data_IF_083058346398
#
_entry.id   IF_083058346398
#
_cell.length_a   1.000
_cell.length_b   1.000
_cell.length_c   1.000
_cell.angle_alpha   90.00
_cell.angle_beta   90.00
_cell.angle_gamma   90.00
#
_symmetry.space_group_name_H-M   'P 1'
#
loop_
_entity.id
_entity.type
_entity.pdbx_description
1 polymer ?
#
# COMPACT_ATOMS: atom_id res chain seq x y z
N UNK A 1 -14.47 -30.50 -56.77
CA UNK A 1 -15.20 -31.87 -55.96
C UNK A 1 -15.11 -32.55 -54.77
N UNK A 2 -16.16 -32.90 -54.38
CA UNK A 2 -16.06 -33.50 -53.07
C UNK A 2 -16.16 -33.21 -51.69
N UNK A 3 -16.25 -33.01 -50.90
CA UNK A 3 -16.35 -33.22 -49.04
C UNK A 3 -16.70 -35.18 -49.31
N UNK A 4 -15.74 -35.70 -48.37
CA UNK A 4 -16.46 -36.70 -47.90
C UNK A 4 -16.54 -36.77 -46.12
N UNK A 5 -17.28 -36.70 -45.26
CA UNK A 5 -17.44 -37.05 -43.86
C UNK A 5 -17.86 -38.62 -43.90
N UNK A 6 -16.76 -38.71 -42.96
CA UNK A 6 -17.22 -40.68 -42.03
C UNK A 6 -16.20 -40.63 -41.05
N UNK A 7 -17.10 -40.82 -39.91
CA UNK A 7 -16.72 -41.13 -38.27
C UNK A 7 -16.62 -42.73 -37.96
N UNK A 8 -16.09 -43.20 -37.12
CA UNK A 8 -15.56 -44.07 -36.29
C UNK A 8 -16.39 -45.22 -36.25
N UNK A 9 -15.93 -46.40 -35.40
CA UNK A 9 -16.11 -46.61 -33.94
C UNK A 9 -14.76 -47.68 -33.39
N UNK A 10 -14.82 -47.24 -32.15
CA UNK A 10 -14.67 -48.04 -30.98
C UNK A 10 -13.43 -49.22 -30.64
N UNK A 11 -13.41 -48.61 -29.70
CA UNK A 11 -13.25 -49.65 -28.06
C UNK A 11 -11.04 -49.68 -27.69
N UNK A 12 -11.08 -49.65 -26.48
CA UNK A 12 -11.42 -49.49 -25.24
C UNK A 12 -10.39 -49.26 -24.47
N UNK A 13 -11.02 -48.88 -22.90
CA UNK A 13 -10.56 -49.35 -21.59
C UNK A 13 -9.05 -48.80 -20.76
N UNK A 14 -9.40 -48.06 -20.06
CA UNK A 14 -8.59 -47.32 -19.05
C UNK A 14 -9.26 -45.94 -18.13
N UNK A 15 -9.85 -46.23 -17.00
CA UNK A 15 -9.97 -45.34 -16.41
C UNK A 15 -8.79 -45.11 -15.44
N UNK A 16 -8.05 -44.05 -15.23
CA UNK A 16 -6.98 -43.79 -13.84
C UNK A 16 -7.54 -42.24 -13.36
N UNK A 17 -7.84 -42.25 -11.99
CA UNK A 17 -8.42 -41.12 -11.50
C UNK A 17 -6.87 -40.04 -11.27
N UNK A 18 -7.02 -38.85 -11.83
CA UNK A 18 -6.34 -37.38 -11.49
C UNK A 18 -7.21 -36.19 -10.73
N UNK A 19 -7.28 -36.54 -9.73
CA UNK A 19 -7.62 -35.25 -8.90
C UNK A 19 -6.07 -34.29 -8.78
N UNK A 20 -6.55 -33.11 -9.24
CA UNK A 20 -5.20 -32.02 -9.10
C UNK A 20 -5.00 -30.98 -10.39
N UNK A 21 -6.26 -30.74 -10.23
CA UNK A 21 -6.92 -29.48 -11.45
C UNK A 21 -7.32 -27.78 -10.69
N UNK A 22 -7.99 -28.41 -9.45
CA UNK A 22 -9.13 -27.43 -9.54
C UNK A 22 -8.71 -26.35 -7.76
N UNK A 23 -7.48 -26.46 -7.39
CA UNK A 23 -6.79 -25.24 -6.68
C UNK A 23 -6.15 -24.37 -7.68
N UNK A 24 -5.61 -24.41 -8.60
CA UNK A 24 -4.81 -23.66 -9.54
C UNK A 24 -5.78 -22.60 -10.65
N UNK A 25 -7.53 -22.75 -10.94
CA UNK A 25 -8.56 -22.12 -11.25
C UNK A 25 -9.02 -21.27 -9.90
N UNK A 26 -8.44 -21.24 -8.91
CA UNK A 26 -9.33 -20.43 -7.52
C UNK A 26 -8.25 -19.35 -7.36
N UNK A 27 -7.30 -19.27 -7.33
CA UNK A 27 -6.29 -18.46 -6.92
C UNK A 27 -6.30 -17.22 -8.03
N UNK A 28 -6.10 -17.43 -8.74
CA UNK A 28 -6.48 -16.27 -10.30
C UNK A 28 -7.80 -15.58 -10.14
N UNK A 29 -8.58 -16.49 -9.89
CA UNK A 29 -10.14 -15.84 -9.79
C UNK A 29 -10.15 -14.78 -8.34
N UNK A 30 -8.99 -15.11 -7.27
CA UNK A 30 -9.16 -14.00 -6.03
C UNK A 30 -8.21 -12.57 -6.00
N UNK A 31 -7.02 -12.62 -6.75
CA UNK A 31 -6.48 -11.65 -7.09
C UNK A 31 -6.86 -11.37 -8.63
N UNK A 32 -7.24 -11.77 -9.69
CA UNK A 32 -7.83 -11.15 -10.96
C UNK A 32 -8.82 -10.02 -10.34
N UNK A 33 -9.89 -10.66 -9.39
CA UNK A 33 -11.20 -10.22 -8.90
C UNK A 33 -10.39 -8.57 -8.40
N UNK A 34 -9.64 -8.80 -7.14
CA UNK A 34 -8.71 -7.50 -6.78
C UNK A 34 -8.26 -6.76 -7.39
N UNK A 35 -7.60 -7.57 -8.65
CA UNK A 35 -7.03 -6.17 -9.91
C UNK A 35 -8.38 -6.14 -10.39
N UNK A 36 -9.05 -6.75 -11.02
CA UNK A 36 -10.05 -5.92 -11.94
C UNK A 36 -11.04 -5.46 -11.29
N UNK A 37 -10.74 -5.62 -9.29
CA UNK A 37 -12.39 -4.22 -8.97
C UNK A 37 -11.34 -3.15 -8.64
N UNK A 38 -10.34 -2.63 -9.18
CA UNK A 38 -10.12 -1.30 -9.26
C UNK A 38 -9.40 -1.02 -10.48
N UNK A 39 -11.28 -0.84 -11.10
CA UNK A 39 -11.44 0.53 -11.98
C UNK A 39 -11.56 1.48 -10.68
N UNK A 40 -10.99 2.52 -11.45
CA UNK A 40 -11.02 3.44 -11.11
C UNK A 40 -12.42 4.15 -11.33
N UNK A 41 -13.08 4.37 -10.39
CA UNK A 41 -14.83 5.15 -10.38
C UNK A 41 -14.42 6.28 -12.05
N UNK A 42 -14.92 5.70 -12.61
CA UNK A 42 -15.14 6.78 -13.95
C UNK A 42 -16.26 8.36 -13.68
N UNK A 43 -14.91 9.55 -13.15
CA UNK A 43 -15.73 10.89 -13.05
C UNK A 43 -16.63 11.46 -13.37
N UNK A 44 -18.14 10.58 -13.15
CA UNK A 44 -19.28 11.76 -14.11
C UNK A 44 -18.84 12.99 -13.51
N UNK A 45 -19.46 13.57 -14.71
CA UNK A 45 -19.43 14.75 -14.92
C UNK A 45 -20.43 15.50 -14.73
N UNK A 46 -19.92 16.32 -13.52
CA UNK A 46 -20.84 17.62 -12.44
C UNK A 46 -21.14 18.69 -13.81
N UNK A 47 -22.86 18.45 -14.24
CA UNK A 47 -23.42 19.20 -14.93
C UNK A 47 -23.24 20.58 -14.21
N UNK A 48 -22.85 21.80 -14.65
CA UNK A 48 -23.27 23.10 -14.69
C UNK A 48 -24.34 23.54 -14.89
N UNK A 49 -25.21 23.71 -14.09
CA UNK A 49 -26.35 24.41 -14.56
C UNK A 49 -26.05 25.59 -14.09
N UNK A 50 -26.07 26.26 -15.63
CA UNK A 50 -25.71 28.09 -15.25
C UNK A 50 -26.87 28.59 -15.24
N UNK A 51 -27.12 29.45 -13.82
CA UNK A 51 -28.78 30.55 -13.92
C UNK A 51 -27.31 31.95 -14.14
N UNK A 52 -27.77 32.54 -15.18
CA UNK A 52 -27.69 33.84 -15.39
C UNK A 52 -28.80 34.83 -14.43
N UNK A 53 -28.45 36.00 -13.74
CA UNK A 53 -29.06 36.92 -13.31
C UNK A 53 -28.06 37.56 -13.29
N UNK A 54 -28.51 38.93 -13.94
CA UNK A 54 -27.49 39.84 -13.55
C UNK A 54 -28.78 41.07 -12.22
N UNK A 55 -28.37 41.39 -11.40
CA UNK A 55 -28.32 42.69 -11.45
C UNK A 55 -27.29 43.85 -10.35
N UNK A 56 -27.02 44.66 -10.72
CA UNK A 56 -25.88 45.63 -9.43
C UNK A 56 -26.32 46.00 -8.67
N UNK A 57 -25.38 46.28 -8.05
CA UNK A 57 -25.53 47.45 -6.81
C UNK A 57 -23.61 47.12 -6.12
N UNK A 58 -23.34 48.48 -6.26
CA UNK A 58 -22.27 48.73 -5.38
C UNK A 58 -22.60 49.85 -3.69
N UNK A 59 -21.17 49.08 -3.26
CA UNK A 59 -20.79 50.11 -1.85
C UNK A 59 -20.02 49.25 -0.83
N UNK A 60 -18.69 50.34 -0.97
CA UNK A 60 -17.92 50.13 0.49
C UNK A 60 -16.80 49.04 0.73
N UNK A 61 -15.68 49.74 0.76
CA UNK A 61 -14.56 48.55 1.17
C UNK A 61 -14.62 48.05 2.51
N UNK A 62 -13.35 47.59 2.82
CA UNK A 62 -12.44 48.02 3.47
C UNK A 62 -11.14 47.06 3.63
N UNK A 63 -10.11 47.69 3.19
CA UNK A 63 -8.58 46.78 2.81
C UNK A 63 -7.97 46.24 4.21
N UNK A 64 -8.30 44.88 4.23
CA UNK A 64 -7.05 44.46 5.15
C UNK A 64 -5.92 43.99 4.11
N UNK A 65 -4.41 44.83 3.86
CA UNK A 65 -3.16 44.52 3.45
C UNK A 65 -2.56 43.68 4.15
N UNK A 66 -2.78 42.42 3.81
CA UNK A 66 -2.22 40.95 4.21
C UNK A 66 -0.45 41.81 3.82
N UNK A 67 0.21 42.28 4.94
CA UNK A 67 1.06 42.46 4.42
C UNK A 67 2.41 40.78 4.92
N UNK A 68 2.92 39.95 3.82
CA UNK A 68 3.49 39.07 3.85
C UNK A 68 5.13 39.83 4.02
N UNK A 69 4.89 39.54 5.48
CA UNK A 69 6.80 39.81 5.90
C UNK A 69 7.64 38.97 5.07
N UNK A 70 8.96 39.36 4.05
CA UNK A 70 9.84 38.42 3.47
C UNK A 70 10.89 38.41 4.82
N UNK A 71 10.74 37.41 4.95
CA UNK A 71 11.57 36.76 6.64
C UNK A 71 13.24 36.54 5.32
N UNK A 72 14.37 37.17 5.38
CA UNK A 72 15.06 36.68 4.61
C UNK A 72 16.22 35.46 4.80
N UNK A 73 16.18 34.34 4.15
CA UNK A 73 16.72 33.24 4.59
C UNK A 73 18.50 33.22 4.87
N UNK A 74 18.61 33.17 6.58
CA UNK A 74 20.17 33.21 7.23
C UNK A 74 20.02 32.59 8.11
N UNK A 75 19.93 31.07 7.89
CA UNK A 75 20.41 29.80 8.51
C UNK A 75 19.88 28.55 7.71
N UNK A 76 21.16 27.80 7.43
CA UNK A 76 21.37 26.53 7.68
C UNK A 76 20.57 25.24 8.62
N UNK A 77 19.16 25.66 8.98
CA UNK A 77 18.69 24.48 9.40
C UNK A 77 17.74 23.52 8.43
N UNK A 78 17.62 22.75 8.40
CA UNK A 78 16.66 21.88 6.88
C UNK A 78 15.14 21.43 7.86
N UNK A 79 14.47 22.35 7.08
CA UNK A 79 12.84 22.17 7.57
C UNK A 79 12.51 20.70 7.48
N UNK A 80 12.04 20.72 8.35
CA UNK A 80 11.81 19.01 8.94
C UNK A 80 10.69 18.84 7.47
N UNK A 81 11.37 17.55 6.92
CA UNK A 81 10.54 16.49 5.86
C UNK A 81 9.06 16.68 6.16
N UNK A 82 7.90 17.87 4.87
CA UNK A 82 7.21 17.13 5.30
C UNK A 82 6.45 16.49 4.55
N UNK A 83 5.51 15.40 5.21
CA UNK A 83 4.87 14.35 4.94
C UNK A 83 4.29 14.74 3.43
N UNK A 84 4.62 13.64 2.76
CA UNK A 84 3.77 14.23 1.52
C UNK A 84 2.53 13.83 0.98
N UNK A 85 1.53 13.56 1.74
CA UNK A 85 0.31 13.85 2.26
C UNK A 85 -0.27 14.94 3.22
N UNK A 86 -0.95 15.94 2.73
CA UNK A 86 -1.67 16.69 3.57
C UNK A 86 -2.86 16.14 3.97
N UNK A 87 -3.43 16.69 5.69
CA UNK A 87 -4.27 16.74 6.31
C UNK A 87 -4.93 17.71 5.98
N UNK A 88 -6.61 17.57 5.45
CA UNK A 88 -7.62 17.92 4.89
C UNK A 88 -9.02 18.09 6.19
N UNK A 89 -8.80 17.18 7.05
CA UNK A 89 -10.04 17.00 7.70
C UNK A 89 -9.61 18.27 9.20
N UNK A 90 -10.60 18.74 9.87
CA UNK A 90 -10.02 19.54 10.72
C UNK A 90 -9.60 18.32 12.27
N UNK A 91 -9.74 17.63 12.30
CA UNK A 91 -9.37 16.19 12.90
C UNK A 91 -7.23 16.38 12.92
N UNK A 92 -7.34 16.12 11.37
CA UNK A 92 -6.20 15.57 10.64
C UNK A 92 -5.06 17.21 11.01
N UNK A 93 -5.64 18.34 10.41
CA UNK A 93 -4.96 19.34 10.76
C UNK A 93 -4.57 20.20 11.81
N UNK A 94 -5.49 19.24 13.20
CA UNK A 94 -5.30 19.76 14.30
C UNK A 94 -4.07 18.44 15.00
N UNK A 95 -4.16 17.39 14.39
CA UNK A 95 -3.11 16.24 14.73
C UNK A 95 -1.87 16.82 14.24
N UNK A 96 -1.61 17.50 12.85
CA UNK A 96 -0.65 17.68 11.58
C UNK A 96 0.05 18.90 12.82
N UNK A 97 -0.57 19.71 13.65
CA UNK A 97 -0.19 20.59 14.36
C UNK A 97 0.56 20.19 15.44
N UNK A 98 -0.06 19.45 16.00
CA UNK A 98 0.47 18.23 17.00
C UNK A 98 1.87 17.95 16.59
N UNK A 99 1.95 17.38 15.82
CA UNK A 99 3.17 16.37 14.99
C UNK A 99 3.83 17.29 15.18
N UNK A 100 4.04 18.46 14.62
CA UNK A 100 5.36 19.57 14.35
C UNK A 100 5.32 20.30 15.74
N UNK A 101 4.69 20.94 16.58
CA UNK A 101 4.50 21.23 18.21
C UNK A 101 5.18 20.42 19.35
N UNK A 102 4.31 19.41 19.26
CA UNK A 102 4.45 18.41 20.54
C UNK A 102 4.55 17.24 20.25
N UNK A 103 5.09 16.39 19.00
CA UNK A 103 4.78 15.10 18.67
C UNK A 103 4.55 14.03 19.87
N UNK A 104 5.11 14.53 21.51
CA UNK A 104 4.94 13.59 22.06
C UNK A 104 3.68 13.42 23.12
N UNK A 105 2.46 14.56 22.67
CA UNK A 105 1.29 14.49 22.96
C UNK A 105 0.37 14.25 21.80
N UNK A 106 1.18 13.63 20.72
CA UNK A 106 -0.04 13.24 19.65
C UNK A 106 -0.72 11.86 20.27
N UNK A 107 -0.41 10.57 20.62
CA UNK A 107 -1.00 9.47 21.28
C UNK A 107 -1.98 9.58 21.99
N UNK A 108 -1.79 10.53 22.70
CA UNK A 108 -2.99 11.30 23.82
C UNK A 108 -4.50 12.38 23.18
N UNK A 109 -3.86 12.83 22.19
CA UNK A 109 -4.38 13.57 21.11
C UNK A 109 -5.65 12.83 20.39
N UNK A 110 -4.98 11.85 19.62
CA UNK A 110 -5.44 10.52 18.82
C UNK A 110 -6.30 9.73 19.80
N UNK A 111 -6.48 9.77 20.64
CA UNK A 111 -7.10 8.91 21.44
C UNK A 111 -8.34 9.54 21.90
N UNK A 112 -8.05 10.81 22.02
CA UNK A 112 -9.71 11.81 22.31
C UNK A 112 -9.76 11.95 21.18
N UNK A 113 -9.62 12.14 19.94
CA UNK A 113 -10.57 12.01 18.95
C UNK A 113 -10.78 10.63 18.42
N UNK A 114 -10.52 9.77 18.53
CA UNK A 114 -11.45 8.53 18.41
C UNK A 114 -12.51 8.31 19.42
N UNK A 115 -12.11 8.75 20.40
CA UNK A 115 -13.54 8.84 21.43
C UNK A 115 -14.52 9.63 21.08
N UNK A 116 -13.96 11.33 20.61
CA UNK A 116 -15.27 12.06 20.44
C UNK A 116 -16.12 11.27 19.02
N UNK A 117 -15.29 10.46 17.90
CA UNK A 117 -15.55 10.29 16.91
C UNK A 117 -16.43 8.68 17.14
N UNK A 118 -16.27 8.17 18.08
CA UNK A 118 -16.87 7.14 18.80
C UNK A 118 -18.56 7.61 19.11
N UNK A 119 -18.40 8.52 20.02
CA UNK A 119 -19.32 9.13 20.63
C UNK A 119 -20.35 9.49 19.91
N UNK A 120 -19.91 10.29 18.69
CA UNK A 120 -20.61 10.97 17.98
C UNK A 120 -21.40 9.93 17.29
N UNK A 121 -20.66 8.74 16.89
CA UNK A 121 -21.85 7.65 15.56
C UNK A 121 -22.74 6.78 16.87
N UNK A 122 -22.30 6.85 17.92
CA UNK A 122 -23.08 6.35 19.17
C UNK A 122 -24.61 6.94 19.13
N UNK A 123 -24.19 8.28 19.35
CA UNK A 123 -25.34 9.66 19.62
C UNK A 123 -25.76 9.53 18.14
N UNK A 124 -25.66 9.18 17.32
CA UNK A 124 -26.72 8.80 15.74
C UNK A 124 -26.85 7.42 15.87
N UNK A 125 -26.61 6.87 15.91
CA UNK A 125 -27.34 5.62 15.66
C UNK A 125 -28.78 5.51 16.44
N UNK A 126 -28.35 6.54 18.03
CA UNK A 126 -29.75 6.20 18.96
C UNK A 126 -30.90 7.39 18.44
N UNK A 127 -30.76 8.46 17.54
CA UNK A 127 -31.94 9.16 16.86
C UNK A 127 -32.70 8.47 15.96
N UNK A 128 -31.87 7.48 15.36
CA UNK A 128 -32.25 6.96 13.77
C UNK A 128 -33.65 6.70 13.42
N UNK A 129 -34.88 6.07 14.53
CA UNK A 129 -36.35 5.13 14.63
C UNK A 129 -37.08 5.86 13.65
N UNK A 130 -36.94 7.33 13.87
CA UNK A 130 -38.06 8.12 12.85
C UNK A 130 -37.68 8.95 11.74
N UNK A 131 -36.22 8.86 11.73
CA UNK A 131 -35.49 9.90 9.94
C UNK A 131 -35.51 9.15 9.11
N UNK A 132 -35.27 8.07 9.22
CA UNK A 132 -34.65 7.22 8.23
C UNK A 132 -35.95 7.17 6.94
N UNK A 133 -36.59 7.99 6.86
CA UNK A 133 -37.35 7.68 5.79
C UNK A 133 -37.62 8.96 4.78
N UNK A 134 -36.33 10.02 5.45
CA UNK A 134 -36.39 11.35 4.52
C UNK A 134 -35.29 11.42 3.47
N UNK A 135 -34.97 11.63 2.27
CA UNK A 135 -34.03 11.98 1.39
C UNK A 135 -32.90 12.88 2.27
N UNK A 136 -33.64 14.04 2.81
CA UNK A 136 -32.44 15.02 3.62
C UNK A 136 -31.59 13.85 4.70
N UNK A 137 -32.09 13.51 5.47
CA UNK A 137 -31.29 12.68 6.77
C UNK A 137 -30.45 11.33 6.18
N UNK A 138 -31.09 10.72 5.35
CA UNK A 138 -29.93 9.65 4.58
C UNK A 138 -28.92 10.98 3.69
N UNK A 139 -29.09 11.34 3.27
CA UNK A 139 -27.77 12.17 2.30
C UNK A 139 -27.10 12.73 3.80
N UNK A 140 -27.49 13.61 4.61
CA UNK A 140 -26.62 14.12 5.61
C UNK A 140 -25.95 12.77 6.52
N UNK A 141 -26.20 11.72 6.63
CA UNK A 141 -25.62 10.51 7.07
C UNK A 141 -24.53 10.03 6.43
N UNK A 142 -24.65 9.68 4.88
CA UNK A 142 -23.91 9.41 3.71
C UNK A 142 -23.06 10.44 4.29
N UNK A 143 -22.94 11.86 3.92
CA UNK A 143 -21.67 13.11 4.15
C UNK A 143 -20.95 12.99 5.51
N UNK A 144 -22.10 12.63 6.64
CA UNK A 144 -21.33 12.06 7.84
C UNK A 144 -20.50 11.01 7.97
N UNK A 145 -20.90 10.23 7.58
CA UNK A 145 -20.17 8.52 7.26
C UNK A 145 -18.42 8.82 6.69
N UNK A 146 -18.81 9.65 5.01
CA UNK A 146 -17.70 9.86 4.58
C UNK A 146 -16.77 11.13 5.09
N UNK A 147 -17.19 12.24 6.16
CA UNK A 147 -16.57 12.93 6.67
C UNK A 147 -15.56 12.09 8.50
N UNK A 148 -16.10 11.07 8.85
CA UNK A 148 -15.71 10.47 9.42
C UNK A 148 -14.90 9.19 9.38
N UNK A 149 -15.16 8.97 7.90
CA UNK A 149 -13.86 8.10 7.45
C UNK A 149 -12.71 8.43 6.92
N UNK A 150 -12.77 9.94 6.43
CA UNK A 150 -11.44 11.06 6.04
C UNK A 150 -11.07 11.31 7.51
N UNK A 151 -11.49 11.04 8.36
CA UNK A 151 -10.83 11.75 9.42
C UNK A 151 -9.81 10.41 9.93
N UNK A 152 -10.68 9.36 10.37
CA UNK A 152 -9.89 7.58 10.72
C UNK A 152 -9.02 7.78 9.68
N UNK A 153 -9.03 8.08 8.97
CA UNK A 153 -8.09 8.20 7.49
C UNK A 153 -6.40 8.47 7.74
N UNK A 154 -7.07 10.03 7.95
CA UNK A 154 -5.61 11.32 8.67
C UNK A 154 -5.24 10.61 10.11
N UNK A 155 -6.43 10.08 10.69
CA UNK A 155 -5.78 9.61 12.05
C UNK A 155 -4.63 8.47 11.88
N UNK A 156 -5.35 7.36 11.02
CA UNK A 156 -4.22 6.36 10.47
C UNK A 156 -2.89 6.74 9.95
N UNK A 157 -3.11 7.94 9.47
CA UNK A 157 -1.70 8.71 8.51
C UNK A 157 -1.10 9.49 9.71
N UNK A 158 -1.61 10.34 10.61
CA UNK A 158 -0.63 10.41 11.11
C UNK A 158 0.67 9.39 12.72
N UNK A 159 -0.46 8.53 12.70
CA UNK A 159 0.54 7.30 13.32
C UNK A 159 1.28 6.90 12.96
N UNK A 160 1.27 6.67 11.58
CA UNK A 160 2.52 5.91 10.42
C UNK A 160 3.08 7.06 10.65
N UNK A 161 3.04 8.78 9.88
CA UNK A 161 4.30 9.63 10.25
C UNK A 161 4.91 9.80 11.36
N UNK A 162 4.09 9.15 12.79
CA UNK A 162 4.93 9.33 14.06
C UNK A 162 5.71 8.14 13.99
N UNK A 163 5.34 6.76 13.68
CA UNK A 163 6.95 5.78 13.48
C UNK A 163 7.57 6.40 12.72
N UNK A 164 7.32 7.06 11.80
CA UNK A 164 8.89 7.47 10.94
C UNK A 164 9.54 8.31 11.82
N UNK A 165 8.70 9.13 12.72
CA UNK A 165 9.76 10.39 13.31
C UNK A 165 10.13 9.72 14.26
N UNK A 166 9.37 8.67 15.39
CA UNK A 166 10.22 8.06 16.21
C UNK A 166 11.47 7.04 15.52
N UNK A 167 11.53 6.62 14.76
CA UNK A 167 12.59 5.98 14.10
C UNK A 167 13.66 6.93 13.68
N UNK A 168 13.52 8.17 13.26
CA UNK A 168 14.09 9.24 12.97
C UNK A 168 14.50 8.79 11.44
N UNK A 169 13.63 8.29 10.60
CA UNK A 169 13.60 7.95 9.03
C UNK A 169 12.89 9.54 8.71
N UNK A 170 13.16 9.67 7.07
CA UNK A 170 12.59 11.11 6.67
C UNK A 170 11.79 10.66 5.07
N UNK A 171 10.34 10.85 5.34
CA UNK A 171 9.62 10.12 4.37
C UNK A 171 9.99 10.49 3.09
N UNK A 172 10.03 10.28 2.22
CA UNK A 172 10.58 10.68 0.41
C UNK A 172 9.46 11.55 0.21
N UNK A 173 10.14 12.56 -0.22
CA UNK A 173 9.13 13.76 -0.56
C UNK A 173 8.76 13.60 -2.10
N UNK A 174 7.60 14.41 -2.30
CA UNK A 174 7.18 14.51 -3.17
C UNK A 174 7.92 14.03 -4.98
N UNK A 175 7.57 13.57 -6.07
CA UNK A 175 8.57 13.33 -7.10
C UNK A 175 8.52 14.16 -8.17
N UNK A 176 9.01 15.47 -7.92
CA UNK A 176 9.09 16.78 -9.04
C UNK A 176 9.78 16.76 -10.24
N UNK A 177 9.78 16.64 -11.17
CA UNK A 177 10.86 17.47 -11.94
C UNK A 177 12.08 18.48 -11.20
N UNK A 178 13.05 17.60 -11.60
CA UNK A 178 14.40 18.52 -11.51
C UNK A 178 15.32 19.04 -12.13
N UNK A 179 16.00 19.82 -11.71
CA UNK A 179 16.83 20.88 -12.57
C UNK A 179 18.11 20.01 -12.85
N UNK A 180 18.18 18.62 -12.70
CA UNK A 180 18.87 17.95 -12.90
C UNK A 180 19.89 17.66 -14.52
N UNK A 181 20.73 17.72 -14.90
CA UNK A 181 20.64 17.37 -16.70
C UNK A 181 20.31 16.42 -16.80
N UNK A 182 20.31 14.80 -16.05
CA UNK A 182 19.77 13.91 -16.37
C UNK A 182 18.59 13.69 -15.90
N UNK A 183 18.02 14.21 -15.26
CA UNK A 183 16.64 14.33 -14.76
C UNK A 183 16.50 13.32 -13.73
N UNK A 184 17.06 13.14 -13.11
CA UNK A 184 17.23 12.18 -11.65
C UNK A 184 16.26 12.49 -10.30
N UNK A 185 16.01 12.05 -10.21
CA UNK A 185 14.48 12.42 -8.73
C UNK A 185 15.29 11.91 -7.00
N UNK A 186 15.99 11.01 -7.21
CA UNK A 186 16.18 10.52 -6.22
C UNK A 186 17.13 10.86 -5.04
N UNK A 187 17.32 12.13 -4.77
CA UNK A 187 18.46 12.91 -4.11
C UNK A 187 17.97 12.45 -2.59
N UNK A 188 17.59 11.53 -2.64
CA UNK A 188 17.07 10.96 -0.70
C UNK A 188 17.83 10.76 0.03
N UNK A 189 18.34 10.75 1.60
CA UNK A 189 19.47 10.30 2.30
C UNK A 189 19.25 8.77 2.13
N UNK A 190 20.32 7.92 2.09
CA UNK A 190 20.44 6.85 2.68
C UNK A 190 20.19 6.22 3.91
N UNK A 191 18.73 5.71 4.05
CA UNK A 191 18.67 5.14 5.59
C UNK A 191 18.30 3.73 5.64
N UNK A 192 19.02 3.07 4.82
CA UNK A 192 18.95 1.50 4.49
C UNK A 192 18.64 0.89 5.97
N UNK A 193 19.87 1.25 6.66
CA UNK A 193 20.08 0.76 8.10
C UNK A 193 18.60 0.87 9.11
N UNK A 194 18.31 1.83 9.40
CA UNK A 194 16.73 2.62 9.76
C UNK A 194 15.98 1.78 9.60
N UNK A 195 15.67 1.86 8.05
CA UNK A 195 14.55 0.60 7.64
C UNK A 195 14.54 -0.54 8.17
N UNK A 196 15.67 -1.19 7.54
CA UNK A 196 16.19 -2.20 7.94
C UNK A 196 15.90 -2.91 10.03
N UNK A 197 15.96 -2.14 10.48
CA UNK A 197 15.72 -2.08 11.86
C UNK A 197 14.24 -1.57 12.37
N UNK A 198 13.34 -0.97 12.06
CA UNK A 198 11.64 -1.23 11.43
C UNK A 198 11.28 -2.78 11.71
N UNK A 199 12.45 -3.83 10.75
CA UNK A 199 11.71 -5.23 11.02
C UNK A 199 12.63 -5.73 11.66
N UNK A 200 11.61 -7.31 11.91
CA UNK A 200 12.66 -8.38 12.58
C UNK A 200 13.31 -8.84 11.67
N UNK A 201 14.50 -9.69 12.01
CA UNK A 201 15.43 -10.22 11.28
C UNK A 201 14.81 -11.18 10.17
N UNK A 202 13.98 -12.12 10.36
CA UNK A 202 13.07 -13.01 9.63
C UNK A 202 12.26 -12.44 8.40
N UNK A 203 11.99 -11.17 8.94
CA UNK A 203 11.07 -10.42 8.01
C UNK A 203 11.82 -9.64 6.91
N UNK A 204 12.89 -9.12 7.62
CA UNK A 204 14.27 -8.54 6.70
C UNK A 204 14.15 -9.21 5.34
N UNK A 205 14.91 -10.66 6.13
CA UNK A 205 15.41 -11.25 4.92
C UNK A 205 13.99 -11.63 3.64
N UNK A 206 12.91 -11.81 4.18
CA UNK A 206 12.02 -12.05 3.27
C UNK A 206 11.91 -10.44 2.04
N UNK A 207 12.34 -9.17 2.73
CA UNK A 207 11.99 -8.43 2.29
C UNK A 207 12.74 -8.05 1.04
N UNK A 208 14.59 -8.46 1.71
CA UNK A 208 15.51 -8.62 1.03
C UNK A 208 14.94 -9.62 -0.59
N UNK A 209 14.58 -10.71 -0.16
CA UNK A 209 14.26 -11.58 -1.06
C UNK A 209 13.32 -10.71 -2.21
N UNK A 210 12.30 -10.28 -1.51
CA UNK A 210 11.34 -9.05 -2.31
C UNK A 210 11.77 -8.14 -2.93
N UNK A 211 12.75 -7.65 -2.68
CA UNK A 211 13.72 -6.48 -3.63
C UNK A 211 14.20 -7.39 -4.53
N UNK A 212 15.10 -8.42 -4.39
CA UNK A 212 15.64 -9.20 -5.45
C UNK A 212 14.84 -9.57 -6.07
N UNK A 213 13.41 -10.06 -5.97
CA UNK A 213 12.52 -10.09 -7.21
C UNK A 213 11.69 -8.65 -8.08
N UNK A 214 11.49 -7.63 -6.88
CA UNK A 214 11.34 -6.55 -7.26
C UNK A 214 12.34 -5.29 -8.90
N UNK A 215 12.82 -5.84 -8.19
CA UNK A 215 14.37 -4.98 -8.76
C UNK A 215 14.90 -5.85 -10.01
N UNK A 216 14.30 -7.20 -9.84
CA UNK A 216 15.13 -8.02 -10.77
C UNK A 216 16.81 -8.11 -10.45
N UNK A 217 17.16 -9.54 -10.90
CA UNK A 217 18.65 -10.15 -10.85
C UNK A 217 19.69 -8.92 -11.43
N UNK A 218 19.32 -7.64 -11.81
CA UNK A 218 20.45 -6.38 -12.01
C UNK A 218 20.51 -5.98 -10.53
N UNK A 219 20.54 -6.53 -9.06
CA UNK A 219 22.02 -6.54 -8.10
C UNK A 219 23.45 -6.58 -8.33
N UNK A 220 23.51 -7.09 -9.16
CA UNK A 220 24.83 -7.17 -9.97
C UNK A 220 25.45 -5.91 -10.45
N UNK A 221 24.89 -5.18 -11.00
CA UNK A 221 24.96 -3.62 -11.31
C UNK A 221 25.54 -3.04 -10.09
N UNK A 222 25.95 -1.78 -10.53
CA UNK A 222 26.96 -0.71 -9.30
C UNK A 222 25.36 -0.04 -9.02
N UNK A 223 24.85 0.14 -7.76
CA UNK A 223 24.15 1.00 -7.23
C UNK A 223 23.85 2.55 -7.26
N UNK A 224 24.75 2.73 -8.44
CA UNK A 224 24.34 4.26 -8.86
C UNK A 224 24.07 4.21 -10.98
N UNK A 225 23.67 2.99 -10.93
CA UNK A 225 22.84 2.72 -12.20
C UNK A 225 21.93 3.24 -13.09
N UNK A 226 21.60 4.52 -13.27
CA UNK A 226 20.27 5.17 -13.09
C UNK A 226 19.29 4.02 -14.61
N UNK A 227 18.19 4.44 -14.02
CA UNK A 227 17.49 3.52 -15.10
C UNK A 227 15.98 4.68 -15.02
N UNK A 228 15.70 4.72 -16.14
CA UNK A 228 14.32 5.36 -16.36
C UNK A 228 13.09 4.58 -16.71
N UNK A 229 12.13 5.10 -15.61
CA UNK A 229 10.53 4.30 -15.49
C UNK A 229 9.88 5.19 -15.24
N UNK A 230 8.50 5.03 -15.87
CA UNK A 230 7.61 5.90 -15.44
C UNK A 230 6.80 6.12 -14.53
N UNK A 231 6.46 7.07 -14.05
CA UNK A 231 5.89 7.69 -12.89
C UNK A 231 4.57 6.51 -12.21
N UNK A 232 3.60 5.85 -13.51
CA UNK A 232 2.67 5.11 -13.08
C UNK A 232 3.35 3.75 -12.49
N UNK A 233 4.58 3.35 -13.58
CA UNK A 233 5.19 2.12 -12.91
C UNK A 233 5.68 1.97 -11.30
N UNK A 234 6.16 3.27 -10.94
CA UNK A 234 6.88 3.44 -10.10
C UNK A 234 5.71 3.58 -8.61
N UNK A 235 4.73 4.65 -9.07
CA UNK A 235 3.55 4.32 -8.70
C UNK A 235 3.18 2.78 -8.16
N UNK A 236 2.80 2.06 -9.13
CA UNK A 236 2.28 0.48 -8.65
C UNK A 236 3.45 -0.05 -8.01
N UNK A 237 4.46 -0.05 -7.90
CA UNK A 237 5.68 -0.71 -7.78
C UNK A 237 5.65 -0.26 -6.05
N UNK A 238 5.58 1.05 -5.17
CA UNK A 238 5.67 1.28 -3.98
C UNK A 238 4.24 0.91 -3.96
N UNK A 239 3.11 0.79 -4.33
CA UNK A 239 1.49 0.34 -3.64
C UNK A 239 1.90 -0.83 -3.60
N UNK A 240 2.18 -1.81 -4.24
CA UNK A 240 2.45 -3.19 -4.26
C UNK A 240 3.43 -3.46 -3.13
N UNK A 241 4.18 -2.60 -2.66
CA UNK A 241 5.53 -2.84 -1.83
C UNK A 241 4.67 -2.22 -0.46
N UNK A 242 3.94 -1.28 -0.91
CA UNK A 242 2.92 -1.25 0.69
C UNK A 242 2.47 -2.29 0.84
N UNK A 243 1.29 -2.87 -0.09
CA UNK A 243 0.84 -4.13 0.64
C UNK A 243 1.61 -5.18 1.42
N UNK A 244 2.53 -5.63 0.41
CA UNK A 244 3.61 -6.86 0.24
C UNK A 244 3.57 -6.16 2.26
N UNK A 245 4.55 -5.27 2.14
CA UNK A 245 4.80 -4.93 3.99
C UNK A 245 3.63 -5.09 4.74
N UNK A 246 2.90 -4.94 4.59
CA UNK A 246 1.14 -4.85 5.41
C UNK A 246 0.92 -6.45 6.10
N UNK A 247 1.26 -7.29 4.48
CA UNK A 247 1.05 -8.69 4.85
C UNK A 247 2.10 -9.48 5.50
N UNK A 248 3.29 -8.84 5.16
CA UNK A 248 4.47 -9.56 6.01
C UNK A 248 4.65 -9.18 7.68
N UNK A 249 4.02 -7.98 7.94
CA UNK A 249 3.84 -7.64 9.16
C UNK A 249 3.00 -8.44 9.84
N UNK A 250 1.67 -8.49 9.55
CA UNK A 250 0.72 -9.56 9.64
C UNK A 250 1.34 -10.85 10.27
N UNK A 251 2.06 -11.62 9.37
CA UNK A 251 2.34 -13.02 9.22
C UNK A 251 3.72 -12.96 10.49
N UNK A 252 4.59 -11.67 10.57
CA UNK A 252 5.54 -12.36 11.58
C UNK A 252 5.48 -11.72 12.62
N UNK A 253 4.03 -11.30 13.08
CA UNK A 253 3.45 -10.67 14.75
C UNK A 253 2.77 -11.95 15.05
N UNK A 254 2.01 -12.56 13.99
CA UNK A 254 1.73 -13.83 13.67
C UNK A 254 2.14 -15.15 14.78
N UNK A 255 3.54 -14.67 13.64
CA UNK A 255 4.49 -15.66 13.70
C UNK A 255 5.58 -15.70 15.14
N UNK A 256 5.73 -14.48 15.77
CA UNK A 256 6.59 -14.47 16.94
C UNK A 256 5.66 -14.59 18.22
N UNK A 257 4.69 -14.47 18.00
CA UNK A 257 3.35 -14.92 18.65
C UNK A 257 3.31 -16.18 19.18
N UNK A 258 2.87 -16.95 18.38
CA UNK A 258 3.37 -18.24 18.03
C UNK A 258 4.36 -19.27 18.86
N UNK A 259 5.40 -18.51 18.60
CA UNK A 259 6.79 -18.83 19.11
C UNK A 259 6.88 -18.50 20.15
N UNK A 260 6.29 -17.43 21.21
CA UNK A 260 6.72 -16.94 21.90
C UNK A 260 5.92 -17.96 23.33
N UNK A 261 4.40 -18.28 22.41
CA UNK A 261 3.38 -19.36 23.07
C UNK A 261 4.06 -20.67 23.11
N UNK A 262 4.56 -21.07 22.45
CA UNK A 262 5.06 -22.45 22.13
C UNK A 262 4.01 -23.19 21.34
N UNK A 263 2.89 -22.24 20.25
CA UNK A 263 2.05 -22.98 20.32
C UNK A 263 2.46 -23.21 18.32
N UNK A 264 3.56 -22.99 17.91
CA UNK A 264 4.36 -23.38 16.48
C UNK A 264 3.86 -24.61 16.28
N UNK A 265 3.16 -24.71 14.73
CA UNK A 265 2.69 -26.10 14.33
C UNK A 265 4.17 -27.24 14.36
N UNK A 266 3.87 -28.25 14.62
CA UNK A 266 4.87 -29.29 14.66
C UNK A 266 5.41 -29.82 13.38
N UNK A 267 6.53 -29.80 13.01
CA UNK A 267 7.15 -29.77 12.11
C UNK A 267 7.35 -28.61 11.17
N UNK A 268 7.17 -27.13 11.32
CA UNK A 268 8.26 -26.37 10.47
C UNK A 268 9.37 -25.93 10.05
N UNK A 269 10.11 -26.45 11.12
CA UNK A 269 11.72 -26.55 11.05
C UNK A 269 12.21 -27.50 10.48
N UNK A 270 11.39 -28.49 10.30
CA UNK A 270 11.67 -29.98 9.99
C UNK A 270 11.67 -30.10 8.41
N UNK A 271 11.16 -29.15 7.40
CA UNK A 271 11.07 -28.85 6.16
C UNK A 271 12.10 -28.70 4.95
N UNK A 272 13.67 -28.88 5.64
CA UNK A 272 15.01 -29.13 4.72
C UNK A 272 14.71 -29.84 4.14
N UNK A 273 13.92 -31.32 4.16
CA UNK A 273 13.84 -32.23 2.59
C UNK A 273 13.13 -31.64 1.93
N UNK A 274 11.92 -31.18 2.25
CA UNK A 274 10.52 -30.88 1.29
C UNK A 274 10.93 -30.14 0.78
N UNK A 275 11.59 -29.03 0.67
CA UNK A 275 11.97 -27.79 0.32
C UNK A 275 13.20 -28.16 -0.85
N UNK A 276 13.64 -29.26 -0.62
CA UNK A 276 14.61 -29.45 -1.85
C UNK A 276 13.79 -30.54 -3.18
N UNK A 277 12.87 -31.19 -2.99
CA UNK A 277 12.29 -31.50 -3.66
C UNK A 277 11.03 -30.86 -4.09
N UNK A 278 10.82 -29.45 -3.64
CA UNK A 278 9.83 -28.32 -4.26
C UNK A 278 10.78 -27.83 -5.25
N UNK A 279 12.25 -27.38 -4.59
CA UNK A 279 12.55 -26.69 -5.51
C UNK A 279 12.79 -27.10 -7.10
N UNK A 280 12.48 -28.40 -7.30
CA UNK A 280 12.15 -28.69 -9.19
C UNK A 280 10.89 -28.58 -9.48
N UNK A 281 9.72 -28.49 -8.44
CA UNK A 281 8.44 -28.22 -8.76
C UNK A 281 7.80 -27.16 -8.87
N UNK A 282 8.52 -25.81 -7.76
CA UNK A 282 8.17 -24.26 -7.65
C UNK A 282 8.27 -23.71 -9.56
N UNK A 283 7.47 -24.18 -10.01
CA UNK A 283 7.30 -23.57 -11.61
C UNK A 283 5.95 -22.60 -11.77
N UNK A 284 4.98 -22.80 -10.45
CA UNK A 284 3.68 -22.17 -10.25
C UNK A 284 3.18 -20.98 -9.23
N UNK A 285 4.07 -20.65 -8.18
CA UNK A 285 3.76 -20.01 -7.20
C UNK A 285 3.61 -18.31 -7.48
N UNK A 286 4.98 -18.14 -8.27
CA UNK A 286 4.98 -16.42 -8.06
C UNK A 286 5.93 -16.11 -9.53
N UNK A 287 4.72 -15.50 -10.43
CA UNK A 287 5.53 -15.53 -11.84
C UNK A 287 3.94 -14.84 -12.63
N UNK A 288 4.81 -13.40 -12.94
CA UNK A 288 4.12 -12.63 -13.67
C UNK A 288 3.45 -12.79 -15.44
N UNK A 289 4.07 -14.04 -16.10
CA UNK A 289 3.87 -14.87 -17.01
C UNK A 289 5.32 -15.09 -17.72
N UNK A 290 5.78 -16.72 -17.12
CA UNK A 290 6.75 -17.20 -17.14
C UNK A 290 8.42 -16.60 -18.02
N UNK A 291 9.35 -16.07 -16.81
CA UNK A 291 10.47 -16.16 -17.19
C UNK A 291 11.29 -16.57 -15.71
N UNK A 292 11.61 -17.64 -15.51
CA UNK A 292 12.39 -17.95 -14.08
C UNK A 292 13.14 -19.23 -14.55
N UNK A 293 14.44 -18.81 -15.33
CA UNK A 293 15.43 -20.71 -15.00
C UNK A 293 16.19 -19.82 -14.14
N UNK A 294 16.39 -20.73 -12.82
CA UNK A 294 16.85 -20.72 -11.71
C UNK A 294 18.42 -21.44 -11.51
N UNK A 295 19.84 -21.15 -11.74
CA UNK A 295 20.88 -22.11 -11.53
C UNK A 295 21.08 -21.85 -10.48
N UNK A 296 22.19 -22.36 -9.98
CA UNK A 296 22.63 -22.51 -8.60
C UNK A 296 24.07 -21.71 -8.78
N UNK A 297 24.46 -20.88 -7.64
CA UNK A 297 26.10 -20.72 -7.23
C UNK A 297 26.28 -21.78 -5.94
N UNK A 298 27.37 -22.30 -6.00
CA UNK A 298 28.11 -23.16 -5.59
C UNK A 298 28.94 -22.41 -4.45
N UNK A 299 28.96 -23.29 -2.74
CA UNK A 299 29.99 -23.15 -1.75
C UNK A 299 29.29 -22.11 -0.54
N UNK A 300 29.40 -23.59 0.42
CA UNK A 300 29.62 -22.73 2.16
C UNK A 300 28.70 -23.01 3.04
N UNK A 301 29.11 -24.30 3.63
CA UNK A 301 28.36 -24.97 5.05
C UNK A 301 29.20 -23.80 6.30
N UNK A 302 27.99 -23.01 6.67
CA UNK A 302 28.57 -22.77 7.91
C UNK A 302 27.46 -22.30 8.53
N UNK A 303 26.60 -23.01 9.25
CA UNK A 303 25.26 -22.62 10.24
C UNK A 303 24.15 -21.37 10.50
N UNK A 304 23.40 -21.69 9.31
CA UNK A 304 22.47 -21.18 8.91
C UNK A 304 20.95 -21.74 9.22
N UNK A 305 21.11 -22.25 10.52
CA UNK A 305 19.59 -22.73 10.84
C UNK A 305 18.59 -21.79 11.30
N UNK A 306 18.81 -20.39 10.74
CA UNK A 306 18.12 -19.09 11.39
C UNK A 306 17.09 -18.72 10.69
N UNK A 307 17.39 -18.40 9.37
CA UNK A 307 17.26 -17.72 8.09
C UNK A 307 16.36 -18.04 7.33
N UNK A 308 15.33 -19.33 8.03
CA UNK A 308 14.35 -19.75 7.01
C UNK A 308 12.84 -20.21 7.92
N UNK A 309 13.06 -19.61 9.04
CA UNK A 309 12.03 -19.99 9.67
C UNK A 309 10.17 -19.13 9.91
N UNK A 310 10.67 -18.06 9.46
CA UNK A 310 8.99 -17.48 9.41
C UNK A 310 8.79 -17.39 7.59
N UNK A 311 9.86 -17.91 6.36
CA UNK A 311 9.43 -18.72 5.33
C UNK A 311 8.92 -19.56 5.12
N UNK A 312 9.13 -20.80 5.93
CA UNK A 312 8.86 -21.94 6.34
C UNK A 312 7.31 -21.74 7.40
N UNK A 313 7.33 -21.17 8.25
CA UNK A 313 5.98 -20.64 8.49
C UNK A 313 4.76 -20.05 7.49
N UNK A 314 5.50 -19.72 6.76
CA UNK A 314 4.11 -18.65 5.33
C UNK A 314 3.90 -20.23 4.56
N UNK A 315 4.49 -20.91 3.74
CA UNK A 315 4.29 -21.81 3.38
C UNK A 315 3.78 -22.97 4.04
N UNK A 316 3.00 -23.40 5.60
CA UNK A 316 2.89 -24.15 6.10
C UNK A 316 1.86 -23.62 6.49
N UNK A 317 1.33 -22.34 6.31
CA UNK A 317 0.03 -21.67 6.15
C UNK A 317 -1.06 -21.91 4.99
N UNK A 318 -2.37 -22.21 5.11
CA UNK A 318 -3.37 -22.50 3.91
C UNK A 318 -3.53 -21.14 3.18
N UNK A 319 -4.07 -21.76 2.13
CA UNK A 319 -4.76 -20.63 1.08
C UNK A 319 -5.56 -19.36 1.95
N UNK A 320 -6.65 -19.62 2.66
CA UNK A 320 -7.68 -19.03 3.07
C UNK A 320 -6.87 -17.97 4.47
N UNK A 321 -6.13 -18.65 4.85
CA UNK A 321 -4.98 -17.77 5.82
C UNK A 321 -3.98 -16.97 5.19
N UNK A 322 -3.41 -17.33 4.20
CA UNK A 322 -2.64 -16.52 3.52
C UNK A 322 -3.64 -15.32 3.19
N UNK A 323 -4.78 -15.71 2.27
CA UNK A 323 -5.56 -14.22 1.76
C UNK A 323 -5.74 -13.74 2.71
N UNK A 324 -6.23 -14.21 4.17
CA UNK A 324 -6.65 -13.16 5.21
C UNK A 324 -5.69 -12.21 5.20
N UNK A 325 -4.44 -12.87 5.57
CA UNK A 325 -2.93 -11.75 6.01
C UNK A 325 -2.86 -11.13 5.20
N UNK A 326 -3.38 -11.32 3.72
CA UNK A 326 -2.84 -10.63 2.24
C UNK A 326 -4.18 -9.46 2.00
N UNK A 327 -5.30 -9.90 2.19
CA UNK A 327 -6.58 -8.49 2.24
C UNK A 327 -6.44 -7.20 3.40
N UNK A 328 -6.71 -6.03 2.90
CA UNK A 328 -6.79 -5.37 3.51
C UNK A 328 -8.00 -5.18 5.09
N UNK A 329 -7.34 -4.32 5.84
CA UNK A 329 -8.67 -4.93 6.91
C UNK A 329 -9.75 -3.80 6.77
N UNK A 330 -9.13 -2.10 6.68
CA UNK A 330 -10.09 -1.19 6.09
C UNK A 330 -10.27 -0.87 5.06
N UNK A 331 -11.02 0.17 4.95
CA UNK A 331 -11.34 0.76 3.51
C UNK A 331 -10.97 2.16 3.98
N UNK A 332 -10.30 3.07 4.99
CA UNK A 332 -9.79 3.71 5.07
C UNK A 332 -7.87 3.76 4.45
N UNK A 333 -7.45 2.06 4.80
CA UNK A 333 -6.02 1.86 4.60
C UNK A 333 -6.09 1.62 2.92
N UNK A 334 -6.98 1.10 2.16
CA UNK A 334 -6.71 1.66 0.58
C UNK A 334 -6.67 2.39 0.34
N UNK A 335 -7.87 3.60 0.46
CA UNK A 335 -7.67 4.73 0.30
C UNK A 335 -6.70 5.56 0.17
N UNK A 336 -5.93 5.27 1.88
CA UNK A 336 -4.48 5.75 2.06
C UNK A 336 -3.56 5.58 1.53
N UNK A 337 -3.41 4.29 1.07
CA UNK A 337 -2.55 3.66 0.14
C UNK A 337 -2.40 4.64 -1.27
N UNK A 338 -3.46 5.01 -1.68
CA UNK A 338 -3.77 5.26 -2.90
C UNK A 338 -3.34 7.10 -3.29
N UNK A 339 -4.20 7.79 -1.68
CA UNK A 339 -3.80 9.30 -1.35
C UNK A 339 -2.17 8.98 -1.20
N UNK A 340 -1.27 8.49 -0.55
CA UNK A 340 0.09 8.27 -0.03
C UNK A 340 0.89 8.15 -1.68
N UNK A 341 0.10 7.27 -2.57
CA UNK A 341 0.93 7.03 -3.64
C UNK A 341 0.67 8.13 -4.63
N UNK A 342 -0.69 8.20 -4.88
CA UNK A 342 -0.60 10.00 -5.24
C UNK A 342 -0.10 11.17 -4.71
N UNK A 343 0.36 11.42 -3.58
CA UNK A 343 1.23 12.54 -3.50
C UNK A 343 2.28 12.70 -3.30
N UNK A 344 3.10 10.81 -3.89
CA UNK A 344 4.47 11.10 -3.93
C UNK A 344 4.31 10.99 -5.86
N UNK A 345 3.89 10.35 -6.31
CA UNK A 345 4.27 10.87 -7.71
C UNK A 345 3.40 11.56 -8.93
N UNK A 346 2.07 11.65 -7.92
CA UNK A 346 0.69 12.62 -8.79
C UNK A 346 -0.10 11.93 -9.08
N UNK A 347 -1.43 12.33 -9.49
CA UNK A 347 -2.38 11.83 -10.04
C UNK A 347 -2.23 11.19 -11.85
N UNK A 348 -2.51 10.00 -11.58
CA UNK A 348 -2.06 9.11 -13.26
C UNK A 348 -3.23 9.93 -13.47
N UNK A 349 -3.00 10.93 -15.16
CA UNK A 349 -3.99 10.95 -16.38
C UNK A 349 -4.07 10.08 -16.98
N UNK A 350 -5.18 8.75 -17.12
CA UNK A 350 -5.73 7.76 -17.41
C UNK A 350 -6.69 8.48 -18.38
N UNK A 351 -6.67 8.54 -19.73
CA UNK A 351 -7.38 8.80 -20.19
C UNK A 351 -8.36 6.99 -20.92
N UNK A 352 -9.26 6.90 -20.83
CA UNK A 352 -9.95 6.01 -21.65
C UNK A 352 -10.50 6.44 -22.95
N UNK A 353 -9.28 5.77 -23.90
CA UNK A 353 -9.83 6.14 -25.57
C UNK A 353 -10.90 5.74 -26.17
N UNK A 354 -11.53 6.07 -27.39
CA UNK A 354 -12.61 5.13 -27.64
C UNK A 354 -12.99 4.27 -28.11
N UNK A 355 -11.24 3.67 -28.58
CA UNK A 355 -11.72 1.99 -28.69
C UNK A 355 -11.81 1.01 -27.08
N UNK A 356 -11.82 2.10 -26.02
CA UNK A 356 -11.80 1.30 -24.69
C UNK A 356 -10.91 0.71 -23.97
N UNK A 357 -9.81 1.40 -25.10
CA UNK A 357 -7.63 1.37 -24.29
C UNK A 357 -8.07 2.39 -23.47
N UNK A 358 -6.90 2.25 -22.27
CA UNK A 358 -6.81 2.90 -21.65
C UNK A 358 -5.25 3.37 -21.97
N UNK A 359 -5.24 4.90 -21.85
CA UNK A 359 -4.20 6.28 -22.89
C UNK A 359 -3.45 6.40 -21.37
N UNK A 360 -2.25 5.72 -21.30
CA UNK A 360 -1.26 6.35 -20.20
C UNK A 360 0.02 7.04 -21.15
N UNK A 361 -0.70 8.19 -22.43
CA UNK A 361 0.64 8.44 -23.00
C UNK A 361 1.16 9.71 -22.73
N UNK A 362 0.40 10.27 -21.58
CA UNK A 362 1.42 11.73 -21.02
C UNK A 362 2.14 11.26 -19.44
N UNK A 363 2.34 9.81 -19.21
CA UNK A 363 2.95 9.37 -18.09
C UNK A 363 4.36 9.89 -17.86
N UNK A 364 4.44 11.09 -17.05
CA UNK A 364 6.18 11.34 -16.87
C UNK A 364 6.97 10.03 -16.51
N UNK A 365 8.00 10.25 -17.34
CA UNK A 365 9.69 9.62 -17.10
C UNK A 365 10.21 10.15 -16.45
N UNK A 366 10.81 9.08 -15.28
CA UNK A 366 12.10 9.96 -14.57
C UNK A 366 13.74 9.21 -14.19
N UNK A 367 14.10 9.18 -14.11
CA UNK A 367 15.70 9.01 -14.04
C UNK A 367 15.62 8.54 -12.43
N UNK A 368 16.33 7.53 -12.11
CA UNK A 368 16.22 7.10 -10.59
C UNK A 368 17.74 5.80 -10.82
N UNK A 369 18.22 5.99 -9.53
CA UNK A 369 19.46 4.77 -9.42
C UNK A 369 18.94 3.22 -8.36
N UNK A 370 19.69 2.24 -9.05
CA UNK A 370 19.16 1.30 -8.08
C UNK A 370 19.13 1.47 -6.72
N UNK A 371 19.68 2.49 -6.38
CA UNK A 371 20.14 2.55 -4.70
C UNK A 371 18.57 3.32 -4.63
N UNK A 372 18.17 4.48 -5.20
CA UNK A 372 16.94 5.36 -4.94
C UNK A 372 15.95 4.05 -4.95
N UNK A 373 15.81 3.48 -5.69
CA UNK A 373 14.74 2.43 -6.01
C UNK A 373 14.80 1.15 -4.77
N UNK A 374 15.87 0.84 -4.49
CA UNK A 374 15.80 0.23 -3.10
C UNK A 374 15.64 0.81 -1.97
N UNK A 375 15.79 1.99 -1.49
CA UNK A 375 14.95 2.98 -0.94
C UNK A 375 13.67 3.47 -0.60
N UNK A 376 13.43 3.88 -2.04
CA UNK A 376 11.77 3.72 -2.41
C UNK A 376 10.66 2.37 -1.95
N UNK A 377 11.67 1.02 -2.24
CA UNK A 377 11.05 -0.15 -2.13
C UNK A 377 10.83 -0.31 -0.37
N UNK A 378 12.07 0.07 0.14
CA UNK A 378 11.84 -0.69 1.81
C UNK A 378 11.32 0.51 2.39
N UNK A 379 11.29 2.24 2.49
CA UNK A 379 10.35 3.14 2.70
C UNK A 379 8.69 2.40 2.76
N UNK A 380 8.62 1.73 1.64
CA UNK A 380 7.31 1.43 0.98
C UNK A 380 6.76 -0.01 2.05
N UNK A 381 7.40 -0.41 2.03
CA UNK A 381 7.48 -1.89 3.09
C UNK A 381 7.28 -1.34 4.21
N UNK A 382 8.48 -0.40 4.92
CA UNK A 382 8.02 0.17 6.33
C UNK A 382 7.14 0.69 6.83
N UNK A 383 6.53 1.46 5.62
CA UNK A 383 4.81 2.13 5.50
C UNK A 383 3.79 1.07 5.36
N UNK A 384 3.69 0.42 4.92
CA UNK A 384 2.84 -0.94 5.18
C UNK A 384 2.81 -1.50 6.63
N UNK A 385 3.93 -1.62 7.08
CA UNK A 385 4.52 -2.70 8.45
C UNK A 385 3.46 -1.39 9.59
N UNK A 386 3.80 -0.20 9.25
CA UNK A 386 3.56 0.26 10.13
C UNK A 386 1.58 0.94 10.06
N UNK A 387 0.98 0.57 9.15
CA UNK A 387 -0.10 0.92 8.24
C UNK A 387 -0.81 -0.41 9.10
N UNK A 388 -0.50 -1.64 9.16
CA UNK A 388 -0.86 -2.92 10.17
C UNK A 388 -0.91 -2.24 11.49
N UNK A 389 0.14 -1.97 12.25
CA UNK A 389 0.50 -1.82 13.35
C UNK A 389 -0.35 0.23 13.52
N UNK A 390 -0.97 0.64 12.53
CA UNK A 390 -1.80 1.84 13.64
C UNK A 390 -3.28 1.53 12.64
N UNK A 391 -3.80 0.76 12.01
CA UNK A 391 -5.26 0.09 11.54
C UNK A 391 -5.39 -1.01 13.06
N UNK A 392 -4.50 -1.55 13.76
CA UNK A 392 -4.54 -2.36 14.65
C UNK A 392 -5.02 -1.19 16.04
N UNK A 393 -4.18 -0.71 16.36
CA UNK A 393 -4.31 0.48 17.08
C UNK A 393 -5.98 0.94 17.03
N UNK A 394 -6.18 2.10 15.88
CA UNK A 394 -7.47 2.65 15.73
C UNK A 394 -8.42 1.44 15.98
N UNK A 395 -8.88 0.34 15.54
CA UNK A 395 -9.58 -0.18 15.82
C UNK A 395 -9.55 -0.96 17.33
N UNK A 396 -8.61 -1.08 18.06
CA UNK A 396 -8.75 -1.35 19.37
C UNK A 396 -9.58 -0.22 20.29
N UNK A 397 -9.73 0.86 19.82
CA UNK A 397 -10.47 2.11 20.18
C UNK A 397 -11.82 2.54 19.59
N UNK A 398 -12.08 2.49 18.22
CA UNK A 398 -12.70 2.57 17.14
C UNK A 398 -13.15 1.21 16.45
N UNK A 399 -14.27 0.67 16.82
CA UNK A 399 -14.50 -0.52 15.97
C UNK A 399 -14.94 -0.27 14.12
N UNK A 400 -13.97 -0.44 12.97
CA UNK A 400 -14.25 -0.33 11.58
C UNK A 400 -15.77 -0.97 11.67
N UNK A 401 -15.93 -0.68 10.36
CA UNK A 401 -17.27 -1.22 9.65
C UNK A 401 -16.61 -2.54 8.69
N UNK A 402 -17.03 -3.39 9.07
CA UNK A 402 -16.70 -4.40 8.20
C UNK A 402 -17.65 -4.22 6.82
N UNK A 403 -17.21 -4.28 5.70
CA UNK A 403 -17.90 -3.60 4.34
C UNK A 403 -18.48 -4.93 3.45
#
# INVERSE_FOLDING_TARGET
MSEVLVAMPANGGGRVCGSGSDLNRRFHASLSRCSSSFRFPSLLPRRNIGRKFGHQSSCGGWGGLAVRASGNPGEYYPSPPVPPMQFESPVGQFLGQILQSHPHLLPAAIDQQLENLQTDREAQDGDAPSAAQDPLYKRIAEVRETERQKALEEIIYSLIVQKFLDNGITMIPKITSTSDPVGRVDFWPNQEQKLESVHSAEAFEMILSHLSLVLGDRSVGPLDTIIQISKIKLGKLYAASIMYGYFLRRVDQRFQLERTMNTLPKGYDENRARYEELKSSTKGLWDPDSLITMMPDDGGDDDDGRSYRLRSYVMYLDAETLQRYATMRSKEAVSLIEKQTQALFGRPDIRISEDGSLDASNDEVVSVTFSGLTMLVLEAVAFGSFLWDAESYVESKYQFLNG
#
